data_IF_755299293917
#
_entry.id   IF_755299293917
#
_cell.length_a   1.000
_cell.length_b   1.000
_cell.length_c   1.000
_cell.angle_alpha   90.00
_cell.angle_beta   90.00
_cell.angle_gamma   90.00
#
_symmetry.space_group_name_H-M   'P 1'
#
loop_
_entity.id
_entity.type
_entity.pdbx_description
1 polymer ?
#
# COMPACT_ATOMS: atom_id res chain seq x y z
N UNK A 1 -18.99 -10.80 -36.79
CA UNK A 1 -18.58 -9.77 -35.71
C UNK A 1 -18.06 -10.49 -34.94
N UNK A 2 -16.73 -10.28 -34.32
CA UNK A 2 -15.99 -11.50 -33.53
C UNK A 2 -16.14 -10.68 -32.33
N UNK A 3 -16.78 -11.04 -31.27
CA UNK A 3 -16.74 -9.80 -29.73
C UNK A 3 -15.53 -10.64 -29.16
N UNK A 4 -14.08 -10.85 -29.33
CA UNK A 4 -13.44 -11.17 -28.41
C UNK A 4 -13.76 -10.06 -27.17
N UNK A 5 -13.66 -11.49 -26.38
CA UNK A 5 -13.37 -11.33 -24.66
C UNK A 5 -12.14 -10.41 -24.80
N UNK A 6 -11.78 -9.68 -23.88
CA UNK A 6 -10.78 -8.80 -23.33
C UNK A 6 -10.36 -9.32 -22.71
N UNK A 7 -9.15 -9.92 -22.18
CA UNK A 7 -8.40 -10.19 -21.11
C UNK A 7 -8.34 -8.92 -20.28
N UNK A 8 -8.85 -8.95 -18.96
CA UNK A 8 -8.33 -8.16 -18.00
C UNK A 8 -7.09 -8.49 -17.79
N UNK A 9 -6.40 -7.88 -17.68
CA UNK A 9 -4.66 -8.28 -17.37
C UNK A 9 -5.17 -7.06 -15.79
N UNK A 10 -5.38 -8.29 -14.64
CA UNK A 10 -5.54 -8.27 -13.36
C UNK A 10 -3.96 -7.87 -13.25
N UNK A 11 -3.86 -6.34 -12.84
CA UNK A 11 -2.79 -5.89 -12.70
C UNK A 11 -1.71 -6.65 -11.37
N UNK A 12 -1.33 -6.82 -11.40
CA UNK A 12 -0.46 -7.91 -10.13
C UNK A 12 -0.53 -6.92 -9.10
N UNK A 13 -1.68 -7.34 -8.36
CA UNK A 13 -2.10 -6.56 -6.87
C UNK A 13 -0.70 -6.35 -5.67
N UNK A 14 0.49 -7.23 -6.23
CA UNK A 14 1.67 -7.40 -5.50
C UNK A 14 2.65 -5.49 -5.77
N UNK A 15 2.48 -5.89 -6.94
CA UNK A 15 3.01 -4.26 -7.54
C UNK A 15 2.08 -3.35 -7.68
N UNK A 16 1.14 -2.98 -7.80
CA UNK A 16 0.00 -2.25 -6.99
C UNK A 16 0.58 -1.35 -5.38
N UNK A 17 0.31 -2.62 -4.41
CA UNK A 17 0.89 -2.41 -2.90
C UNK A 17 1.97 -1.92 -3.00
N UNK A 18 3.20 -2.33 -3.51
CA UNK A 18 4.24 -1.69 -3.69
C UNK A 18 4.59 -0.48 -4.13
N UNK A 19 3.69 -0.14 -4.88
CA UNK A 19 3.44 1.04 -5.22
C UNK A 19 2.85 2.36 -4.36
N UNK A 20 1.57 1.61 -3.90
CA UNK A 20 1.01 2.40 -2.93
C UNK A 20 1.73 2.91 -1.65
N UNK A 21 2.47 1.78 -0.98
CA UNK A 21 3.39 1.53 0.45
C UNK A 21 4.43 2.65 0.25
N UNK A 22 5.18 2.66 -1.13
CA UNK A 22 6.03 3.54 -1.85
C UNK A 22 5.86 5.18 -1.79
N UNK A 23 4.57 5.72 -2.38
CA UNK A 23 3.97 6.65 -2.67
C UNK A 23 3.29 7.10 -0.89
N UNK A 24 3.36 6.08 -0.14
CA UNK A 24 3.25 7.08 1.31
C UNK A 24 4.36 6.90 2.47
N UNK A 25 5.46 6.03 1.95
CA UNK A 25 6.70 5.94 2.69
C UNK A 25 7.26 7.65 2.04
N UNK A 26 6.99 8.02 0.95
CA UNK A 26 7.77 9.28 0.57
C UNK A 26 6.90 10.32 0.74
N UNK A 27 5.53 10.46 1.23
CA UNK A 27 4.45 11.30 1.62
C UNK A 27 4.55 11.84 3.32
N UNK A 28 5.10 10.52 3.94
CA UNK A 28 5.64 10.47 5.50
C UNK A 28 6.96 11.58 5.38
N UNK A 29 8.18 11.39 4.76
CA UNK A 29 8.94 11.58 4.77
C UNK A 29 9.21 13.07 4.19
N UNK A 30 8.17 13.34 3.37
CA UNK A 30 7.99 15.09 3.04
C UNK A 30 7.23 15.71 4.17
N UNK A 31 6.56 14.97 4.59
CA UNK A 31 6.11 15.70 6.34
C UNK A 31 6.79 15.93 7.35
N UNK A 32 8.34 15.01 7.26
CA UNK A 32 9.02 15.38 8.25
C UNK A 32 8.57 13.99 9.35
N UNK A 33 7.59 13.15 8.99
CA UNK A 33 7.78 12.23 9.71
C UNK A 33 8.44 10.72 9.77
N UNK A 34 8.59 9.81 10.83
CA UNK A 34 9.34 8.86 10.83
C UNK A 34 8.60 7.82 9.92
N UNK A 35 8.70 7.13 8.41
CA UNK A 35 7.46 6.63 7.94
C UNK A 35 7.34 5.31 8.06
N UNK A 36 8.31 4.60 9.05
CA UNK A 36 8.57 3.30 9.21
C UNK A 36 8.14 3.04 10.72
N UNK A 37 7.57 3.89 11.21
CA UNK A 37 7.26 3.86 12.64
C UNK A 37 5.82 4.05 12.11
N UNK A 38 5.56 4.94 11.22
CA UNK A 38 4.05 5.93 11.06
C UNK A 38 3.15 4.20 10.43
N UNK A 39 3.46 3.66 9.70
CA UNK A 39 3.24 2.49 8.98
C UNK A 39 3.21 1.59 10.00
N UNK A 40 3.92 0.91 10.65
CA UNK A 40 4.09 -0.07 11.69
C UNK A 40 2.77 0.49 12.89
N UNK A 41 2.97 1.62 13.02
CA UNK A 41 1.89 2.44 13.80
C UNK A 41 0.45 1.72 13.12
N UNK A 42 0.29 1.90 11.60
CA UNK A 42 -0.99 1.57 11.03
C UNK A 42 -1.77 0.26 10.99
N UNK A 43 -0.18 -0.38 10.46
CA UNK A 43 -0.48 -2.31 10.53
C UNK A 43 -1.23 -2.68 11.99
N UNK A 44 -0.62 -2.15 13.10
CA UNK A 44 -1.05 -2.47 14.15
C UNK A 44 -2.39 -2.15 14.74
N UNK A 45 -2.57 -1.15 14.60
CA UNK A 45 -3.77 -0.39 15.06
C UNK A 45 -4.72 -0.29 13.85
N UNK A 46 -4.89 -0.33 12.69
CA UNK A 46 -5.64 0.26 11.69
C UNK A 46 -6.22 1.87 11.79
N UNK A 47 -5.66 2.44 12.75
CA UNK A 47 -6.01 3.90 12.82
C UNK A 47 -5.24 4.66 11.32
N UNK A 48 -5.76 4.99 10.53
CA UNK A 48 -5.83 6.14 9.58
C UNK A 48 -5.03 7.15 9.70
N UNK A 49 -5.00 7.97 11.27
CA UNK A 49 -4.79 8.68 11.79
C UNK A 49 -3.37 8.72 11.78
N UNK A 50 -2.22 7.59 11.83
CA UNK A 50 -0.94 7.69 11.71
C UNK A 50 0.01 7.91 10.14
N UNK A 51 -0.82 7.91 9.48
CA UNK A 51 -0.61 8.13 7.81
C UNK A 51 -1.47 9.92 8.02
N UNK A 52 -0.29 10.46 7.18
CA UNK A 52 -0.57 11.80 6.60
C UNK A 52 -1.59 11.99 5.53
N UNK A 53 -2.72 12.85 5.30
CA UNK A 53 -3.54 12.81 4.31
C UNK A 53 -2.84 13.84 3.19
N UNK A 54 -1.32 13.71 3.14
CA UNK A 54 -0.11 14.55 2.12
C UNK A 54 -0.52 13.78 0.66
N UNK A 55 -0.71 14.23 -0.19
CA UNK A 55 -0.63 13.40 -1.46
C UNK A 55 -1.63 12.16 -1.83
N UNK A 56 -3.37 12.20 -0.86
CA UNK A 56 -3.53 11.25 -1.03
C UNK A 56 -3.20 9.96 -0.02
N UNK A 57 -1.74 9.95 0.65
CA UNK A 57 -1.39 9.10 1.17
C UNK A 57 -1.99 8.35 1.93
N UNK A 58 -3.30 8.90 2.66
CA UNK A 58 -4.23 8.36 3.89
C UNK A 58 -4.78 7.41 2.66
N UNK A 59 -5.50 8.22 1.75
CA UNK A 59 -6.94 7.35 1.31
C UNK A 59 -6.30 6.25 0.57
N UNK A 60 -4.64 6.17 -0.25
CA UNK A 60 -4.10 5.36 -0.73
C UNK A 60 -4.31 4.13 -0.40
N UNK A 61 -3.74 4.37 1.11
CA UNK A 61 -3.56 2.98 1.88
C UNK A 61 -4.64 2.42 3.03
N UNK A 62 -5.61 2.95 2.66
CA UNK A 62 -7.23 2.91 2.97
C UNK A 62 -7.91 2.17 2.47
N UNK A 63 -7.36 2.07 1.01
CA UNK A 63 -7.66 1.24 -0.11
C UNK A 63 -7.13 -0.54 -0.14
N UNK A 64 -5.86 -0.56 0.21
CA UNK A 64 -5.82 -1.84 0.51
C UNK A 64 -6.34 -2.75 1.94
N UNK A 65 -6.43 -4.27 1.71
CA UNK A 65 -6.56 -4.97 2.50
C UNK A 65 -5.36 -4.75 3.30
N UNK A 66 -5.55 -4.58 4.84
CA UNK A 66 -4.61 -5.05 6.03
C UNK A 66 -4.01 -6.06 6.22
N UNK A 67 -4.49 -7.24 6.20
CA UNK A 67 -3.73 -8.69 6.26
C UNK A 67 -3.80 -8.98 4.55
N UNK A 68 -3.87 -8.75 3.69
CA UNK A 68 -2.97 -8.89 2.36
C UNK A 68 -1.99 -8.27 2.71
N UNK A 69 -1.53 -6.95 2.80
CA UNK A 69 -0.69 -5.89 3.20
C UNK A 69 0.37 -7.03 3.93
N UNK A 70 -0.31 -7.31 5.15
CA UNK A 70 0.90 -7.54 5.91
C UNK A 70 1.55 -9.13 5.57
N UNK A 71 0.43 -10.24 4.91
CA UNK A 71 0.38 -11.12 3.90
C UNK A 71 2.11 -11.06 3.14
N UNK A 72 2.17 -10.17 2.04
CA UNK A 72 2.66 -9.34 1.19
C UNK A 72 4.05 -9.38 1.68
N UNK A 73 4.10 -8.27 3.00
CA UNK A 73 5.20 -8.06 3.35
C UNK A 73 5.75 -9.46 4.21
N UNK A 74 5.46 -10.26 4.78
CA UNK A 74 5.86 -11.39 5.43
C UNK A 74 6.45 -12.35 4.37
N UNK A 75 5.27 -12.41 3.32
CA UNK A 75 6.59 -13.18 2.20
C UNK A 75 7.46 -13.05 1.50
N UNK A 76 7.62 -11.74 1.09
CA UNK A 76 8.74 -10.34 0.18
C UNK A 76 9.76 -10.80 1.58
N UNK A 77 9.83 -10.60 2.83
CA UNK A 77 10.82 -10.93 3.53
C UNK A 77 11.46 -12.36 3.43
N UNK A 78 10.63 -13.20 3.65
CA UNK A 78 11.16 -14.50 3.53
C UNK A 78 11.51 -15.03 2.15
N UNK A 79 11.12 -14.53 1.21
CA UNK A 79 11.59 -14.93 -0.97
C UNK A 79 12.72 -14.15 -0.62
N UNK A 80 13.34 -13.45 0.35
CA UNK A 80 14.61 -13.30 -0.16
C UNK A 80 15.61 -13.52 0.69
#
# INVERSE_FOLDING_TARGET
MEEATRKFNVIDNKTEMKEILSSVYNSLIVKGYNPINQIVGYILSEDPTYITNYNNARSLICRLDRDELLHELVVSYLEK
#
